data_IF_596098358996
#
_entry.id   IF_596098358996
#
_cell.length_a   1.000
_cell.length_b   1.000
_cell.length_c   1.000
_cell.angle_alpha   90.00
_cell.angle_beta   90.00
_cell.angle_gamma   90.00
#
_symmetry.space_group_name_H-M   'P 1'
#
loop_
_entity.id
_entity.type
_entity.pdbx_description
1 polymer ?
#
# COMPACT_ATOMS: atom_id res chain seq x y z
N UNK A 1 38.46 6.35 35.85
CA UNK A 1 37.89 5.27 35.71
C UNK A 1 37.88 4.19 34.64
N UNK A 2 38.17 3.16 34.90
CA UNK A 2 39.05 2.32 33.50
C UNK A 2 37.81 1.52 32.97
N UNK A 3 37.21 2.09 31.90
CA UNK A 3 35.81 0.56 31.14
C UNK A 3 36.66 -0.30 31.23
N UNK A 4 36.49 -1.69 31.95
CA UNK A 4 36.71 -3.30 31.79
C UNK A 4 36.58 -3.11 30.44
N UNK A 5 36.80 -4.16 29.44
CA UNK A 5 36.35 -4.32 28.65
C UNK A 5 36.82 -5.77 28.86
N UNK A 6 35.27 -6.26 28.92
CA UNK A 6 35.55 -7.48 29.15
C UNK A 6 35.28 -8.95 28.32
N UNK A 7 36.41 -9.38 27.87
CA UNK A 7 36.82 -10.58 27.43
C UNK A 7 36.02 -11.30 27.18
N UNK A 8 35.42 -11.87 25.46
CA UNK A 8 34.19 -12.79 25.45
C UNK A 8 35.05 -13.80 25.42
N UNK A 9 34.51 -14.81 25.75
CA UNK A 9 35.55 -16.69 25.48
C UNK A 9 34.87 -16.63 24.42
N UNK A 10 36.12 -17.74 23.97
CA UNK A 10 36.27 -18.42 22.41
C UNK A 10 35.02 -19.09 22.49
N UNK A 11 34.80 -19.83 23.21
CA UNK A 11 33.40 -20.54 22.53
C UNK A 11 31.66 -19.58 22.17
N UNK A 12 31.97 -18.75 23.07
CA UNK A 12 31.07 -17.54 22.36
C UNK A 12 31.07 -16.85 20.80
N UNK A 13 32.46 -16.38 20.83
CA UNK A 13 32.89 -15.75 20.02
C UNK A 13 32.40 -17.07 18.73
N UNK A 14 32.60 -18.22 18.77
CA UNK A 14 32.45 -19.23 17.51
C UNK A 14 31.41 -19.41 17.48
N UNK A 15 30.26 -19.37 18.79
CA UNK A 15 28.80 -19.66 18.21
C UNK A 15 28.26 -18.47 17.83
N UNK A 16 28.76 -17.17 18.16
CA UNK A 16 28.02 -16.00 17.38
C UNK A 16 28.73 -15.93 15.61
N UNK A 17 30.03 -16.36 15.46
CA UNK A 17 30.33 -16.77 14.16
C UNK A 17 29.69 -18.01 13.26
N UNK A 18 29.49 -18.94 14.15
CA UNK A 18 28.52 -20.35 13.30
C UNK A 18 26.69 -19.13 12.84
N UNK A 19 26.46 -18.73 13.83
CA UNK A 19 25.27 -18.48 13.37
C UNK A 19 25.09 -17.22 12.43
N UNK A 20 26.09 -16.28 12.71
CA UNK A 20 25.89 -15.47 11.28
C UNK A 20 26.36 -16.27 9.93
N UNK A 21 27.09 -17.11 10.28
CA UNK A 21 27.03 -17.87 8.83
C UNK A 21 26.08 -18.38 8.10
N UNK A 22 24.99 -19.32 9.07
CA UNK A 22 23.54 -19.47 8.74
C UNK A 22 23.18 -18.78 8.55
N UNK A 23 23.13 -17.61 9.16
CA UNK A 23 21.68 -15.79 8.55
C UNK A 23 22.25 -15.50 6.86
N UNK A 24 23.82 -15.41 6.78
CA UNK A 24 24.22 -14.95 5.75
C UNK A 24 24.40 -16.46 4.62
N UNK A 25 23.76 -17.30 4.69
CA UNK A 25 23.56 -18.75 3.69
C UNK A 25 22.00 -18.30 3.59
N UNK A 26 21.31 -18.13 4.62
CA UNK A 26 19.79 -18.19 4.27
C UNK A 26 19.68 -16.88 3.21
N UNK A 27 20.11 -15.82 3.91
CA UNK A 27 19.88 -14.87 3.03
C UNK A 27 20.42 -14.56 1.41
N UNK A 28 21.63 -15.23 1.27
CA UNK A 28 22.23 -15.93 0.08
C UNK A 28 20.96 -17.00 -1.02
N UNK A 29 20.47 -18.03 0.07
CA UNK A 29 19.31 -18.98 -0.75
C UNK A 29 18.04 -18.26 -1.17
N UNK A 30 17.48 -17.09 -0.19
CA UNK A 30 16.34 -16.51 -0.57
C UNK A 30 16.82 -15.31 -1.66
N UNK A 31 17.66 -14.36 -1.92
CA UNK A 31 18.03 -13.53 -2.75
C UNK A 31 18.02 -14.87 -4.07
N UNK A 32 18.71 -15.78 -4.51
CA UNK A 32 18.83 -16.86 -5.18
C UNK A 32 17.43 -17.21 -5.27
N UNK A 33 16.24 -17.39 -4.71
CA UNK A 33 14.85 -17.66 -4.96
C UNK A 33 14.16 -16.20 -5.83
N UNK A 34 14.43 -15.23 -5.21
CA UNK A 34 13.79 -14.01 -5.52
C UNK A 34 14.56 -13.63 -6.85
N UNK A 35 15.67 -13.76 -7.25
CA UNK A 35 16.00 -13.79 -8.35
C UNK A 35 15.38 -14.31 -9.65
N UNK A 36 14.94 -15.81 -9.47
CA UNK A 36 14.60 -16.88 -9.99
C UNK A 36 12.71 -16.02 -10.17
N UNK A 37 12.31 -15.49 -9.31
CA UNK A 37 10.90 -14.90 -9.07
C UNK A 37 10.94 -13.95 -10.21
N UNK A 38 11.82 -12.98 -9.45
CA UNK A 38 11.91 -11.73 -10.77
C UNK A 38 12.58 -12.20 -12.46
N UNK A 39 12.44 -13.13 -12.77
CA UNK A 39 13.10 -13.80 -14.27
C UNK A 39 11.86 -14.11 -14.88
N UNK A 40 10.43 -14.80 -13.65
CA UNK A 40 9.41 -15.07 -13.77
C UNK A 40 8.52 -13.88 -14.06
N UNK A 41 8.67 -12.74 -13.63
CA UNK A 41 8.04 -11.67 -13.51
C UNK A 41 8.25 -10.94 -15.06
N UNK A 42 9.39 -10.36 -15.30
CA UNK A 42 10.09 -10.51 -16.42
C UNK A 42 9.30 -11.33 -17.46
N UNK A 43 9.19 -12.15 -17.65
CA UNK A 43 8.38 -13.59 -19.03
C UNK A 43 7.06 -12.97 -18.90
N UNK A 44 6.20 -12.40 -17.57
CA UNK A 44 4.91 -12.22 -17.94
C UNK A 44 4.34 -13.53 -17.06
N UNK A 45 5.16 -14.60 -16.63
CA UNK A 45 4.49 -15.74 -16.31
C UNK A 45 4.00 -15.49 -14.49
N UNK A 46 3.23 -14.92 -14.35
CA UNK A 46 2.43 -14.49 -12.84
C UNK A 46 1.92 -15.49 -12.20
N UNK A 47 2.03 -16.89 -12.63
CA UNK A 47 1.46 -17.93 -11.81
C UNK A 47 2.64 -18.70 -11.24
N UNK A 48 3.41 -18.90 -12.19
CA UNK A 48 5.02 -19.14 -11.89
C UNK A 48 5.69 -18.11 -10.76
N UNK A 49 5.92 -17.30 -10.90
CA UNK A 49 6.26 -16.19 -10.11
C UNK A 49 5.60 -15.94 -8.68
N UNK A 50 4.08 -16.21 -8.83
CA UNK A 50 3.23 -16.60 -7.16
C UNK A 50 3.53 -17.75 -6.54
N UNK A 51 3.47 -18.75 -7.63
CA UNK A 51 4.31 -20.11 -6.80
C UNK A 51 5.76 -19.74 -6.39
N UNK A 52 6.66 -19.15 -6.55
CA UNK A 52 7.87 -19.06 -6.31
C UNK A 52 8.03 -18.62 -5.24
N UNK A 53 6.60 -17.45 -4.66
CA UNK A 53 6.48 -16.76 -3.63
C UNK A 53 5.89 -17.36 -2.28
N UNK A 54 5.16 -18.60 -3.14
CA UNK A 54 4.40 -19.31 -1.95
C UNK A 54 5.39 -20.64 -1.43
N UNK A 55 6.23 -20.74 -2.50
CA UNK A 55 7.27 -21.97 -1.94
C UNK A 55 8.14 -21.37 -1.07
N UNK A 56 8.83 -20.13 -0.64
CA UNK A 56 9.13 -19.01 -0.01
C UNK A 56 8.82 -18.72 1.45
N UNK A 57 7.36 -18.83 1.08
CA UNK A 57 6.24 -18.20 2.12
C UNK A 57 6.18 -19.88 3.24
N UNK A 58 6.17 -20.87 2.47
CA UNK A 58 6.33 -22.23 3.30
C UNK A 58 7.23 -22.58 3.86
N UNK A 59 8.68 -21.81 3.66
CA UNK A 59 10.09 -22.05 4.02
C UNK A 59 10.02 -21.33 5.32
N UNK A 60 10.40 -21.93 6.65
CA UNK A 60 10.40 -21.24 8.11
C UNK A 60 11.40 -20.22 7.69
N UNK A 61 12.30 -20.24 6.64
CA UNK A 61 13.54 -19.41 6.40
C UNK A 61 13.29 -18.77 5.40
N UNK A 62 12.83 -18.72 4.61
CA UNK A 62 12.05 -18.40 3.23
C UNK A 62 11.80 -16.36 3.75
N UNK A 63 9.97 -16.19 4.02
CA UNK A 63 9.47 -15.27 3.57
C UNK A 63 9.01 -14.77 4.92
N UNK A 64 9.40 -14.01 6.01
CA UNK A 64 8.36 -13.87 6.73
C UNK A 64 7.43 -12.83 6.98
N UNK A 65 7.52 -11.65 6.40
CA UNK A 65 6.41 -10.86 5.94
C UNK A 65 5.22 -11.48 5.09
N UNK A 66 5.54 -11.66 4.20
CA UNK A 66 4.62 -12.10 3.22
C UNK A 66 3.28 -12.50 3.31
N UNK A 67 2.49 -12.25 2.91
CA UNK A 67 0.98 -12.59 3.73
C UNK A 67 0.87 -13.43 5.30
N UNK A 68 1.84 -12.63 5.82
CA UNK A 68 1.86 -12.67 7.39
C UNK A 68 0.91 -11.51 8.15
N UNK A 69 -0.10 -10.99 7.70
CA UNK A 69 -1.16 -10.26 8.23
C UNK A 69 -2.70 -11.10 7.86
N UNK A 70 -3.16 -10.94 8.22
CA UNK A 70 -5.06 -12.07 8.19
C UNK A 70 -5.61 -10.37 8.37
N UNK A 71 -6.55 -9.69 7.60
CA UNK A 71 -7.58 -9.05 8.03
C UNK A 71 -8.54 -9.80 8.20
N UNK A 72 -8.87 -8.81 9.43
CA UNK A 72 -10.16 -9.53 10.23
C UNK A 72 -11.02 -7.83 10.36
N UNK A 73 -11.87 -8.20 10.05
CA UNK A 73 -12.91 -7.02 9.93
C UNK A 73 -13.74 -7.46 11.09
N UNK A 74 -14.16 -6.81 12.19
CA UNK A 74 -14.93 -6.81 13.25
C UNK A 74 -16.75 -6.75 12.54
N UNK A 75 -16.71 -7.74 13.21
CA UNK A 75 -18.07 -7.99 13.02
C UNK A 75 -19.46 -7.07 13.58
N UNK A 76 -18.45 -5.72 14.62
CA UNK A 76 -18.76 -4.50 15.17
C UNK A 76 -17.44 -4.21 14.93
N UNK A 77 -17.77 -2.66 14.85
CA UNK A 77 -16.77 -1.87 14.91
C UNK A 77 -17.19 -0.92 16.40
N UNK A 78 -17.09 -1.80 17.97
CA UNK A 78 -17.47 -1.22 18.88
C UNK A 78 -15.50 -0.88 19.00
N UNK A 79 -15.31 0.29 19.29
CA UNK A 79 -13.76 0.66 19.46
C UNK A 79 -12.81 -0.36 20.15
N UNK A 80 -12.53 -1.56 19.17
CA UNK A 80 -11.38 -2.12 19.82
C UNK A 80 -10.19 -1.33 19.94
N UNK A 81 -10.19 -0.74 21.71
CA UNK A 81 -8.93 -0.13 21.80
C UNK A 81 -7.75 -1.14 21.98
N UNK A 82 -6.58 -1.33 20.50
CA UNK A 82 -5.50 -2.22 20.22
C UNK A 82 -4.86 -0.88 21.23
N UNK A 83 -4.69 -1.38 22.71
CA UNK A 83 -3.80 -1.22 23.27
C UNK A 83 -2.43 -0.74 22.92
N UNK A 84 -2.13 0.49 22.95
CA UNK A 84 -0.66 1.25 21.77
C UNK A 84 -1.30 2.12 22.43
N UNK A 85 0.33 2.64 23.48
CA UNK A 85 0.25 3.78 23.55
C UNK A 85 0.21 5.07 22.78
N UNK A 86 0.16 5.14 21.56
CA UNK A 86 -0.52 5.81 20.86
C UNK A 86 -1.89 5.87 20.24
N UNK A 87 -2.75 5.32 21.13
CA UNK A 87 -4.15 5.08 20.11
C UNK A 87 -4.87 6.29 19.83
N UNK A 88 -4.59 7.43 20.47
CA UNK A 88 -5.08 8.74 20.47
C UNK A 88 -4.88 9.32 19.32
N UNK A 89 -3.68 9.24 19.32
CA UNK A 89 -3.00 9.63 17.69
C UNK A 89 -3.23 9.15 16.70
N UNK A 90 -3.40 8.07 16.44
CA UNK A 90 -4.24 7.34 15.21
C UNK A 90 -5.52 7.72 14.84
N UNK A 91 -6.30 7.72 15.81
CA UNK A 91 -7.52 7.63 15.78
C UNK A 91 -7.90 9.22 15.04
N UNK A 92 -6.76 10.35 15.69
CA UNK A 92 -7.17 11.39 15.18
C UNK A 92 -6.43 11.92 13.87
N UNK A 93 -4.72 10.79 13.03
CA UNK A 93 -4.93 10.61 12.11
C UNK A 93 -5.85 10.11 11.07
N UNK A 94 -6.62 8.99 11.33
CA UNK A 94 -7.60 7.91 10.99
C UNK A 94 -8.92 9.32 9.80
N UNK A 95 -9.11 10.27 11.27
CA UNK A 95 -10.02 11.20 10.70
C UNK A 95 -9.13 12.19 9.78
N UNK A 96 -8.19 12.69 9.96
CA UNK A 96 -7.61 13.81 8.77
C UNK A 96 -7.70 13.15 7.51
N UNK A 97 -7.06 11.73 7.98
CA UNK A 97 -7.12 10.78 6.09
C UNK A 97 -8.80 10.84 5.73
N UNK A 98 -9.95 10.43 6.88
CA UNK A 98 -11.26 9.95 6.46
C UNK A 98 -11.49 11.71 5.67
N UNK A 99 -11.25 12.63 6.68
CA UNK A 99 -11.73 14.09 6.24
C UNK A 99 -11.24 14.38 4.91
N UNK A 100 -10.16 13.83 4.55
CA UNK A 100 -9.60 14.14 2.85
C UNK A 100 -9.90 13.45 1.98
N UNK A 101 -10.07 12.28 2.26
CA UNK A 101 -11.12 11.14 1.10
C UNK A 101 -12.13 11.63 1.20
N UNK A 102 -12.94 12.48 2.13
CA UNK A 102 -14.52 13.16 1.45
C UNK A 102 -14.60 14.10 0.99
N UNK A 103 -13.37 15.07 1.28
CA UNK A 103 -13.10 16.04 0.32
C UNK A 103 -12.85 16.11 -0.98
N UNK A 104 -11.88 15.09 -0.88
CA UNK A 104 -11.38 14.86 -2.73
C UNK A 104 -12.69 14.15 -3.39
N UNK A 105 -13.38 13.27 -3.03
CA UNK A 105 -14.42 12.63 -3.65
C UNK A 105 -15.44 13.85 -3.89
N UNK A 106 -16.05 14.70 -2.73
CA UNK A 106 -16.37 16.05 -3.14
C UNK A 106 -16.39 16.94 -4.10
N UNK A 107 -15.39 17.13 -3.75
CA UNK A 107 -14.66 18.54 -4.91
C UNK A 107 -14.33 17.45 -6.50
N UNK A 108 -14.31 16.07 -7.16
CA UNK A 108 -14.39 15.55 -7.80
C UNK A 108 -16.21 15.77 -8.41
N UNK A 109 -16.98 15.71 -7.98
CA UNK A 109 -18.23 15.40 -7.84
C UNK A 109 -18.58 17.30 -8.13
N UNK A 110 -18.05 18.73 -7.75
CA UNK A 110 -17.84 19.91 -7.58
C UNK A 110 -17.28 19.69 -9.47
N UNK A 111 -16.47 19.35 -9.71
CA UNK A 111 -15.68 19.71 -11.55
C UNK A 111 -16.64 19.29 -12.15
N UNK A 112 -17.52 18.17 -12.00
CA UNK A 112 -18.12 17.66 -13.06
C UNK A 112 -19.59 18.28 -13.31
N UNK A 113 -19.98 19.24 -12.32
CA UNK A 113 -20.89 20.23 -11.95
C UNK A 113 -20.62 21.59 -12.78
N UNK A 114 -18.96 21.87 -12.31
CA UNK A 114 -18.76 23.35 -12.84
C UNK A 114 -18.19 22.82 -14.54
N UNK A 115 -18.08 21.98 -15.03
CA UNK A 115 -18.10 21.67 -16.69
C UNK A 115 -19.27 21.83 -17.20
N UNK A 116 -20.14 22.07 -16.18
CA UNK A 116 -21.76 22.14 -16.91
C UNK A 116 -21.92 23.84 -16.55
N UNK A 117 -21.23 24.44 -16.02
CA UNK A 117 -21.59 26.19 -15.62
C UNK A 117 -19.71 26.61 -15.81
N UNK A 118 -19.42 26.69 -16.76
CA UNK A 118 -17.79 27.38 -17.19
C UNK A 118 -17.68 28.70 -16.66
N UNK A 119 -16.51 28.52 -15.83
CA UNK A 119 -16.06 29.74 -15.11
C UNK A 119 -14.88 29.79 -15.34
N UNK A 120 -13.90 31.08 -15.81
CA UNK A 120 -12.60 31.14 -15.51
C UNK A 120 -11.79 30.96 -14.22
N UNK A 121 -10.95 30.04 -14.34
CA UNK A 121 -10.06 30.04 -13.40
C UNK A 121 -8.99 31.23 -12.88
N UNK A 122 -9.16 31.84 -11.92
CA UNK A 122 -8.32 33.03 -11.09
C UNK A 122 -7.56 32.77 -10.00
N UNK A 123 -6.52 32.84 -9.57
CA UNK A 123 -6.05 33.03 -8.16
C UNK A 123 -4.68 31.89 -8.53
N UNK A 124 -3.94 31.25 -8.82
CA UNK A 124 -3.02 30.64 -8.41
C UNK A 124 -2.11 31.05 -6.84
N UNK A 125 -1.92 30.07 -6.10
CA UNK A 125 -1.13 30.53 -5.03
C UNK A 125 0.08 29.58 -5.57
N UNK A 126 1.12 29.56 -5.63
CA UNK A 126 2.43 29.00 -5.73
C UNK A 126 2.84 28.74 -4.37
N UNK A 127 2.55 27.81 -3.82
CA UNK A 127 3.78 27.07 -2.79
C UNK A 127 4.66 26.84 -3.55
N UNK A 128 5.96 26.83 -2.72
CA UNK A 128 7.11 26.74 -3.29
C UNK A 128 7.12 25.58 -2.80
N UNK A 129 6.62 24.29 -3.29
CA UNK A 129 6.59 22.83 -3.18
C UNK A 129 7.46 22.47 -4.10
N UNK A 130 8.71 22.40 -3.28
CA UNK A 130 10.07 21.81 -3.87
C UNK A 130 9.98 19.89 -4.72
N UNK A 131 10.20 20.22 -6.10
CA UNK A 131 9.97 18.88 -6.74
C UNK A 131 11.02 17.43 -5.99
N UNK A 132 11.92 17.79 -5.15
CA UNK A 132 12.27 16.82 -4.20
C UNK A 132 11.24 16.52 -3.07
N UNK A 133 10.76 17.39 -2.54
CA UNK A 133 9.19 16.95 -1.83
C UNK A 133 8.40 16.03 -2.31
N UNK A 134 7.94 16.48 -3.59
CA UNK A 134 6.96 15.79 -4.24
C UNK A 134 7.19 14.84 -5.02
N UNK A 135 8.85 14.49 -4.74
CA UNK A 135 9.08 13.14 -5.52
C UNK A 135 9.33 12.43 -4.30
N UNK A 136 9.98 12.95 -2.91
CA UNK A 136 9.93 12.18 -2.04
C UNK A 136 8.30 11.20 -1.67
N UNK A 137 7.44 12.49 -1.56
CA UNK A 137 6.11 12.03 -1.40
C UNK A 137 5.79 10.59 -2.50
N UNK A 138 6.21 11.19 -3.48
CA UNK A 138 5.55 9.86 -4.03
C UNK A 138 5.81 8.69 -3.93
N UNK A 139 7.22 8.99 -3.57
CA UNK A 139 7.95 7.22 -3.84
C UNK A 139 7.47 6.77 -1.87
N UNK A 140 7.12 7.91 -1.01
CA UNK A 140 6.38 7.14 0.36
C UNK A 140 4.99 6.39 -0.04
N UNK A 141 4.21 7.44 -1.03
CA UNK A 141 2.90 6.81 -1.24
C UNK A 141 3.44 5.56 -1.89
N UNK A 142 4.12 5.16 -3.10
CA UNK A 142 4.22 3.79 -3.84
C UNK A 142 4.55 2.81 -3.07
N UNK A 143 5.51 3.26 -1.73
CA UNK A 143 6.51 2.07 -1.22
C UNK A 143 5.12 1.81 0.15
N UNK A 144 4.23 2.85 0.28
CA UNK A 144 2.63 2.69 1.47
C UNK A 144 1.65 1.19 0.53
N UNK A 145 1.73 1.76 -0.33
CA UNK A 145 0.82 0.52 -1.54
C UNK A 145 1.65 -0.89 -1.34
N UNK A 146 2.72 -0.68 -1.80
CA UNK A 146 3.33 -2.21 -2.07
C UNK A 146 3.43 -2.68 -0.51
N UNK A 147 4.72 -2.26 0.46
CA UNK A 147 4.83 -2.64 1.61
C UNK A 147 3.09 -3.18 2.00
N UNK A 148 1.84 -2.85 2.12
CA UNK A 148 0.54 -3.17 2.50
C UNK A 148 0.42 -4.36 1.80
N UNK A 149 0.52 -4.37 0.72
CA UNK A 149 0.03 -5.44 -0.32
C UNK A 149 0.86 -6.62 0.18
N UNK A 150 2.17 -6.56 -0.22
CA UNK A 150 3.29 -7.61 0.40
C UNK A 150 3.00 -8.28 1.74
N UNK A 151 2.54 -7.39 3.17
CA UNK A 151 2.11 -8.21 4.21
C UNK A 151 0.83 -8.53 4.22
N UNK A 152 -0.03 -8.57 3.52
CA UNK A 152 -1.59 -8.68 3.37
C UNK A 152 -1.59 -10.13 1.92
N UNK A 153 -0.56 -10.41 1.28
CA UNK A 153 -0.08 -11.32 0.69
C UNK A 153 -0.60 -10.79 -0.59
N UNK A 154 -0.65 -9.79 -1.19
CA UNK A 154 -1.02 -9.49 -2.78
C UNK A 154 -0.19 -9.20 -3.50
N UNK A 155 0.57 -9.75 -4.63
CA UNK A 155 1.94 -9.56 -4.78
C UNK A 155 1.91 -8.32 -5.81
N UNK A 156 3.03 -7.35 -6.06
CA UNK A 156 3.09 -5.98 -6.92
C UNK A 156 3.57 -7.19 -8.31
N UNK A 157 3.51 -6.46 -9.23
CA UNK A 157 3.36 -7.02 -10.58
C UNK A 157 4.49 -5.96 -10.87
N UNK A 158 4.49 -4.79 -10.89
CA UNK A 158 5.45 -3.93 -11.69
C UNK A 158 5.18 -2.74 -10.68
N UNK A 159 6.53 -2.07 -10.31
CA UNK A 159 6.33 -0.69 -9.96
C UNK A 159 6.49 0.73 -10.72
N UNK A 160 6.03 2.03 -10.60
CA UNK A 160 6.80 2.91 -11.11
C UNK A 160 6.74 3.66 -10.08
N UNK A 161 8.02 4.93 -9.90
CA UNK A 161 8.28 6.04 -9.61
C UNK A 161 8.57 6.92 -10.35
N UNK A 162 8.27 8.27 -10.62
CA UNK A 162 9.13 9.11 -11.70
C UNK A 162 9.99 9.70 -11.11
N UNK A 163 10.86 9.77 -11.38
CA UNK A 163 12.33 10.90 -11.20
C UNK A 163 11.99 12.40 -10.92
N UNK A 164 13.00 12.16 -10.12
CA UNK A 164 12.93 14.37 -9.67
C UNK A 164 12.60 14.75 -11.06
N UNK A 165 13.68 14.85 -12.27
CA UNK A 165 13.28 15.27 -13.91
C UNK A 165 12.02 15.46 -14.30
N UNK A 166 11.69 13.87 -13.89
CA UNK A 166 9.89 13.68 -14.42
C UNK A 166 8.82 14.98 -13.90
N UNK A 167 8.77 14.98 -12.64
CA UNK A 167 8.35 15.53 -11.96
C UNK A 167 8.48 17.06 -12.24
N UNK A 168 9.48 17.86 -12.53
CA UNK A 168 9.87 18.88 -13.16
C UNK A 168 9.58 19.26 -14.22
N UNK A 169 9.08 18.11 -15.31
CA UNK A 169 8.52 18.30 -16.91
C UNK A 169 7.39 18.06 -16.14
N UNK A 170 6.18 17.08 -15.75
CA UNK A 170 5.35 16.87 -15.67
C UNK A 170 4.73 16.92 -14.23
N UNK A 171 4.72 18.21 -13.44
CA UNK A 171 3.89 18.10 -11.92
C UNK A 171 3.50 17.52 -11.72
N UNK A 172 2.26 16.80 -12.63
CA UNK A 172 1.50 15.32 -12.46
C UNK A 172 1.89 14.09 -12.83
N UNK A 173 3.36 13.85 -13.25
CA UNK A 173 3.95 12.73 -12.94
C UNK A 173 3.57 12.15 -12.10
N UNK A 174 2.71 10.62 -12.40
CA UNK A 174 2.75 9.81 -10.51
C UNK A 174 2.93 8.40 -10.85
N UNK A 175 3.66 8.09 -9.43
CA UNK A 175 4.01 6.62 -9.54
C UNK A 175 2.70 5.79 -9.65
N UNK A 176 2.94 4.35 -9.84
CA UNK A 176 2.02 3.15 -10.33
C UNK A 176 2.49 1.76 -9.27
N UNK A 177 2.36 1.19 -8.54
CA UNK A 177 2.13 -0.37 -7.91
C UNK A 177 1.02 -0.73 -8.60
N UNK A 178 1.25 -1.91 -9.33
CA UNK A 178 0.55 -2.95 -9.89
C UNK A 178 0.26 -4.55 -9.42
N UNK A 179 -0.92 -4.60 -9.20
CA UNK A 179 -1.07 -5.89 -8.11
C UNK A 179 -1.48 -6.84 -8.82
N UNK A 180 -0.75 -8.28 -8.68
CA UNK A 180 -1.54 -8.95 -9.21
C UNK A 180 -2.64 -9.61 -7.74
N UNK A 181 -4.29 -9.99 -8.31
CA UNK A 181 -5.73 -10.21 -7.61
C UNK A 181 -6.16 -9.52 -7.86
N UNK A 182 -6.01 -8.07 -8.14
CA UNK A 182 -7.36 -6.91 -8.44
C UNK A 182 -7.51 -6.97 -9.53
N UNK A 183 -7.74 -7.84 -10.47
CA UNK A 183 -8.26 -8.21 -11.85
C UNK A 183 -9.63 -7.45 -11.97
N UNK A 184 -10.53 -8.39 -11.11
CA UNK A 184 -11.80 -7.47 -10.44
C UNK A 184 -11.53 -5.87 -11.22
N UNK A 185 -11.14 -4.92 -10.93
CA UNK A 185 -10.91 -3.86 -11.08
C UNK A 185 -11.19 -3.61 -12.78
N UNK A 186 -10.87 -3.72 -13.67
CA UNK A 186 -11.38 -3.85 -15.30
C UNK A 186 -13.01 -4.31 -15.35
N UNK A 187 -13.54 -4.84 -14.36
CA UNK A 187 -14.78 -5.29 -14.40
C UNK A 187 -15.42 -4.23 -13.80
N UNK A 188 -15.15 -3.16 -12.78
CA UNK A 188 -15.30 -2.17 -12.17
C UNK A 188 -15.05 -1.02 -12.79
N UNK A 189 -14.19 -0.82 -13.97
CA UNK A 189 -14.58 0.31 -14.69
C UNK A 189 -15.44 -0.30 -15.94
N UNK A 190 -15.75 -1.19 -16.40
CA UNK A 190 -16.88 -1.70 -17.23
C UNK A 190 -17.84 -1.54 -17.10
N UNK A 191 -18.72 -1.97 -16.15
CA UNK A 191 -19.88 -1.78 -15.36
C UNK A 191 -19.88 -0.37 -15.03
N UNK A 192 -18.84 0.36 -14.66
CA UNK A 192 -19.31 2.00 -14.20
C UNK A 192 -19.78 2.48 -15.55
N UNK A 193 -18.59 2.04 -16.55
CA UNK A 193 -18.83 2.97 -18.41
C UNK A 193 -20.34 2.49 -18.72
N UNK A 194 -21.06 1.14 -17.97
CA UNK A 194 -22.16 0.67 -18.67
C UNK A 194 -23.04 1.22 -17.43
N UNK A 195 -22.95 1.44 -16.70
CA UNK A 195 -23.98 1.93 -15.85
C UNK A 195 -24.42 3.31 -15.61
N UNK A 196 -23.98 4.86 -16.19
CA UNK A 196 -24.29 5.35 -17.27
C UNK A 196 -25.32 5.65 -18.03
N UNK A 197 -26.05 4.60 -17.85
CA UNK A 197 -27.73 4.26 -19.07
C UNK A 197 -28.45 3.54 -18.46
N UNK A 198 -28.41 3.32 -17.54
CA UNK A 198 -29.71 2.56 -16.34
C UNK A 198 -29.65 2.96 -15.00
N UNK A 199 -30.59 3.54 -14.55
CA UNK A 199 -31.44 3.73 -13.56
C UNK A 199 -32.26 2.42 -13.45
N UNK A 200 -32.53 1.89 -12.24
CA UNK A 200 -33.13 0.97 -11.50
C UNK A 200 -32.75 -0.48 -10.90
N UNK A 201 -33.02 -0.78 -9.80
CA UNK A 201 -33.37 -1.53 -9.35
C UNK A 201 -32.70 -2.40 -8.01
N UNK A 202 -32.79 -1.93 -6.70
CA UNK A 202 -32.18 -2.51 -5.40
C UNK A 202 -32.32 -4.53 -6.00
N UNK A 203 -32.64 -4.65 -7.02
CA UNK A 203 -32.23 -6.26 -7.13
C UNK A 203 -30.87 -6.68 -7.41
N UNK A 204 -30.29 -6.08 -7.83
CA UNK A 204 -29.24 -5.83 -9.02
C UNK A 204 -27.99 -5.86 -7.78
N UNK A 205 -28.25 -5.23 -6.42
CA UNK A 205 -26.89 -4.43 -5.39
C UNK A 205 -26.43 -6.81 -5.01
N UNK A 206 -27.46 -7.47 -4.39
CA UNK A 206 -27.30 -8.69 -3.81
C UNK A 206 -26.45 -9.41 -5.20
N UNK A 207 -26.40 -9.66 -6.66
CA UNK A 207 -25.56 -10.68 -7.42
C UNK A 207 -24.30 -9.63 -7.39
N UNK A 208 -24.20 -8.52 -7.78
CA UNK A 208 -22.86 -7.53 -7.96
C UNK A 208 -22.18 -7.61 -6.34
N UNK A 209 -22.83 -7.38 -5.10
CA UNK A 209 -21.97 -8.11 -4.01
C UNK A 209 -21.65 -9.40 -3.94
N UNK A 210 -21.61 -10.12 -4.58
CA UNK A 210 -21.56 -11.45 -4.62
C UNK A 210 -20.47 -12.05 -5.56
N UNK A 211 -19.79 -10.35 -6.92
CA UNK A 211 -18.92 -10.54 -7.66
C UNK A 211 -17.53 -11.20 -6.96
N UNK A 212 -16.96 -10.18 -6.15
CA UNK A 212 -15.95 -10.21 -5.25
C UNK A 212 -15.96 -11.18 -3.77
N UNK A 213 -14.91 -11.62 -2.94
CA UNK A 213 -14.81 -12.34 -2.07
C UNK A 213 -14.26 -11.11 -0.85
N UNK A 214 -14.74 -11.36 0.12
CA UNK A 214 -15.06 -10.00 1.35
C UNK A 214 -13.00 -10.06 1.52
N UNK A 215 -12.50 -11.11 1.51
CA UNK A 215 -10.81 -11.41 1.36
C UNK A 215 -10.25 -10.41 0.70
N UNK A 216 -10.86 -10.66 -0.79
CA UNK A 216 -10.23 -9.79 -1.82
C UNK A 216 -10.27 -8.27 -1.41
N UNK A 217 -11.76 -7.88 -1.38
CA UNK A 217 -12.40 -6.71 -0.78
C UNK A 217 -11.30 -6.29 0.37
N UNK A 218 -11.39 -6.38 1.06
CA UNK A 218 -10.47 -6.33 2.51
C UNK A 218 -8.82 -5.86 2.05
N UNK A 219 -8.63 -6.68 1.19
CA UNK A 219 -6.57 -6.79 0.83
C UNK A 219 -6.81 -5.32 0.20
N UNK A 220 -7.71 -5.08 -0.88
CA UNK A 220 -7.69 -4.05 -1.89
C UNK A 220 -8.22 -2.71 -1.10
N UNK A 221 -9.00 -2.72 -0.76
CA UNK A 221 -9.38 -1.15 0.59
C UNK A 221 -7.81 -1.27 1.63
N UNK A 222 -6.90 -2.23 2.10
CA UNK A 222 -5.42 -1.54 2.58
C UNK A 222 -4.96 -1.55 1.44
N UNK A 223 -5.13 -1.64 0.73
CA UNK A 223 -3.59 -1.50 -0.28
C UNK A 223 -4.11 0.03 -0.51
N UNK A 224 -4.98 -0.24 -1.33
CA UNK A 224 -5.37 1.24 -1.87
C UNK A 224 -5.04 2.59 -0.95
N UNK A 225 -5.44 2.35 0.12
CA UNK A 225 -5.12 3.11 1.29
C UNK A 225 -3.57 2.92 2.18
N UNK A 226 -2.69 2.49 1.58
CA UNK A 226 -1.43 2.22 1.35
C UNK A 226 -0.72 3.79 1.41
N UNK A 227 -0.63 3.83 0.04
CA UNK A 227 0.21 5.22 -0.09
C UNK A 227 -0.36 6.42 0.58
N UNK A 228 -1.58 6.95 0.60
CA UNK A 228 -2.55 7.49 1.33
C UNK A 228 -2.03 7.76 2.92
N UNK A 229 -1.98 6.70 3.60
CA UNK A 229 -1.44 6.33 5.11
C UNK A 229 0.33 6.24 5.06
N UNK A 230 0.83 6.17 4.44
CA UNK A 230 2.17 6.27 4.28
C UNK A 230 2.51 7.79 4.13
N UNK A 231 1.80 8.69 3.19
CA UNK A 231 2.37 10.26 3.37
C UNK A 231 2.02 11.29 4.55
N UNK A 232 0.29 10.34 5.08
CA UNK A 232 -0.04 11.24 6.49
C UNK A 232 1.12 10.22 7.65
N UNK A 233 1.69 9.89 7.38
CA UNK A 233 2.81 9.23 8.89
C UNK A 233 4.01 9.72 8.06
N UNK A 234 4.44 10.38 7.49
CA UNK A 234 6.34 11.28 7.06
C UNK A 234 5.57 12.43 6.72
N UNK A 235 4.62 13.12 6.35
CA UNK A 235 4.46 14.78 6.15
C UNK A 235 2.94 15.37 6.64
N UNK A 236 2.75 14.13 7.30
CA UNK A 236 1.33 14.91 8.52
C UNK A 236 0.01 15.19 7.73
N UNK A 237 0.42 15.33 6.16
CA UNK A 237 -1.05 15.45 4.90
C UNK A 237 -0.41 14.93 3.69
N UNK A 238 -1.09 14.88 2.53
CA UNK A 238 -1.46 13.94 1.25
C UNK A 238 -1.62 15.13 0.17
N UNK A 239 -1.08 14.84 -0.75
CA UNK A 239 -1.76 15.34 -2.15
C UNK A 239 -1.63 14.71 -3.30
N UNK A 240 -1.21 13.00 -3.09
CA UNK A 240 -1.19 12.64 -4.73
C UNK A 240 -2.50 11.52 -4.88
N UNK A 241 -3.41 12.17 -3.94
CA UNK A 241 -4.78 11.26 -3.43
C UNK A 241 -6.17 11.15 -4.73
N UNK A 242 -5.94 11.53 -5.58
CA UNK A 242 -6.98 12.02 -6.53
C UNK A 242 -7.36 10.30 -7.22
N UNK A 243 -6.24 9.58 -7.94
CA UNK A 243 -6.57 8.80 -8.47
C UNK A 243 -6.79 7.45 -7.83
N UNK A 244 -6.32 7.19 -6.38
CA UNK A 244 -6.89 6.03 -5.27
C UNK A 244 -7.66 6.22 -4.70
N UNK A 245 -7.97 7.68 -4.38
CA UNK A 245 -9.47 7.86 -3.86
C UNK A 245 -10.30 7.50 -5.05
N UNK A 246 -10.50 8.32 -5.80
CA UNK A 246 -11.67 7.84 -7.13
C UNK A 246 -12.01 6.36 -7.53
N UNK A 247 -10.74 5.83 -7.26
CA UNK A 247 -10.76 4.05 -7.65
C UNK A 247 -11.41 3.53 -6.11
N UNK A 248 -11.00 3.90 -5.52
CA UNK A 248 -11.88 3.57 -3.72
C UNK A 248 -13.48 3.30 -3.87
N UNK A 249 -14.00 4.82 -4.09
CA UNK A 249 -15.29 5.38 -4.65
C UNK A 249 -15.91 4.43 -5.82
N UNK A 250 -15.42 4.45 -6.57
CA UNK A 250 -15.67 3.57 -7.84
C UNK A 250 -15.99 2.27 -7.47
N UNK A 251 -15.36 1.61 -6.54
CA UNK A 251 -15.16 0.37 -5.98
C UNK A 251 -16.65 0.26 -4.85
N UNK A 252 -16.67 0.97 -4.05
CA UNK A 252 -17.44 1.24 -3.12
C UNK A 252 -18.63 1.28 -3.65
N UNK A 253 -18.99 2.28 -4.38
CA UNK A 253 -20.49 2.23 -5.29
C UNK A 253 -20.74 0.78 -6.06
N UNK A 254 -19.71 0.51 -6.95
CA UNK A 254 -19.82 -1.08 -7.72
C UNK A 254 -20.65 -1.73 -6.12
N UNK A 255 -20.30 -1.61 -5.71
CA UNK A 255 -20.54 -2.85 -4.68
C UNK A 255 -21.64 -2.13 -4.05
N UNK A 256 -22.46 -0.83 -4.38
CA UNK A 256 -23.53 -0.68 -3.47
C UNK A 256 -23.34 -0.17 -2.12
N UNK A 257 -21.74 0.34 -1.44
CA UNK A 257 -22.13 0.40 -0.04
C UNK A 257 -22.62 1.91 0.00
N UNK A 258 -23.61 1.94 1.20
CA UNK A 258 -24.44 3.14 1.39
C UNK A 258 -22.53 4.17 2.71
N UNK A 259 -23.32 5.26 2.54
CA UNK A 259 -22.19 6.10 2.95
C UNK A 259 -21.89 5.37 4.21
N UNK A 260 -22.96 5.30 4.91
CA UNK A 260 -22.55 4.65 6.35
C UNK A 260 -21.88 3.29 6.52
N UNK A 261 -22.25 2.58 5.46
CA UNK A 261 -21.60 0.91 5.55
C UNK A 261 -19.80 1.55 4.90
N UNK A 262 -19.94 2.43 3.65
CA UNK A 262 -18.30 3.27 3.48
C UNK A 262 -17.37 3.46 4.58
N UNK A 263 -17.96 4.52 4.82
CA UNK A 263 -17.47 5.27 6.22
C UNK A 263 -16.55 4.07 7.08
N UNK A 264 -17.29 3.05 7.83
CA UNK A 264 -17.01 2.19 8.63
C UNK A 264 -15.96 0.83 7.83
N UNK A 265 -15.74 0.92 6.22
CA UNK A 265 -14.91 0.40 6.02
C UNK A 265 -14.08 0.65 5.80
N UNK A 266 -14.20 2.02 5.48
CA UNK A 266 -12.66 2.45 4.66
C UNK A 266 -12.22 3.32 6.42
N UNK A 267 -12.40 3.77 7.12
CA UNK A 267 -12.11 3.83 8.79
C UNK A 267 -11.40 2.75 9.44
N UNK A 268 -12.22 1.48 9.59
CA UNK A 268 -11.21 -0.01 9.62
C UNK A 268 -10.38 -0.12 8.87
N UNK A 269 -10.15 0.29 7.42
CA UNK A 269 -9.13 0.15 6.33
C UNK A 269 -7.78 1.08 6.82
N UNK A 270 -8.25 2.10 6.89
CA UNK A 270 -7.50 3.32 7.41
C UNK A 270 -6.66 2.72 8.79
N UNK A 271 -7.22 2.73 9.70
CA UNK A 271 -6.79 2.13 11.30
C UNK A 271 -5.57 0.71 10.71
N UNK A 272 -6.32 -0.24 10.14
CA UNK A 272 -5.30 -0.56 9.69
C UNK A 272 -3.92 -0.90 9.30
N UNK A 273 -4.30 0.20 8.48
CA UNK A 273 -3.15 0.72 7.41
C UNK A 273 -2.17 1.08 8.46
N UNK A 274 -2.67 1.95 8.95
CA UNK A 274 -1.70 2.99 9.72
C UNK A 274 -0.98 2.35 10.98
N UNK A 275 -1.72 1.20 11.19
CA UNK A 275 -1.01 0.54 12.23
C UNK A 275 -0.14 -0.23 11.52
N UNK A 276 -0.11 -1.20 10.68
CA UNK A 276 0.71 -2.14 9.93
C UNK A 276 2.00 -1.25 9.62
N UNK A 277 1.53 0.29 8.64
CA UNK A 277 2.94 1.22 8.22
C UNK A 277 3.58 1.99 9.36
N UNK A 278 3.03 1.96 10.55
CA UNK A 278 3.78 2.60 11.34
C UNK A 278 4.78 1.38 12.30
N UNK A 279 3.93 0.26 12.29
CA UNK A 279 4.82 -0.88 13.54
C UNK A 279 5.91 -1.34 12.15
N UNK A 280 6.13 -1.13 10.63
CA UNK A 280 7.16 -1.62 9.91
C UNK A 280 7.87 -0.01 9.41
N UNK A 281 7.86 0.73 9.86
CA UNK A 281 8.45 1.81 9.41
C UNK A 281 10.27 1.87 9.04
N UNK A 282 10.75 0.58 9.40
CA UNK A 282 12.20 0.66 8.93
C UNK A 282 11.79 -0.13 7.57
N UNK A 283 11.09 -1.35 7.64
CA UNK A 283 11.25 -1.73 6.39
C UNK A 283 10.50 -0.82 5.10
N UNK A 284 9.66 0.07 5.28
CA UNK A 284 9.13 0.73 4.54
C UNK A 284 10.08 1.66 4.26
N UNK A 285 10.64 2.36 5.07
CA UNK A 285 11.65 2.83 4.48
C UNK A 285 13.21 2.71 3.45
N UNK A 286 13.36 1.38 3.64
CA UNK A 286 13.94 0.18 2.54
C UNK A 286 13.43 0.28 1.55
N UNK A 287 12.19 -0.17 1.40
CA UNK A 287 11.92 -0.28 0.81
C UNK A 287 11.80 1.03 -0.33
N UNK A 288 11.59 2.01 0.11
CA UNK A 288 11.33 3.14 -0.81
C UNK A 288 12.61 3.53 -1.25
N UNK A 289 14.04 3.22 -0.77
CA UNK A 289 15.33 3.33 -1.34
C UNK A 289 15.70 2.33 -2.50
N UNK A 290 15.33 1.27 -1.84
CA UNK A 290 15.31 0.03 -3.31
C UNK A 290 13.93 0.52 -4.40
N UNK A 291 13.31 1.00 -4.16
CA UNK A 291 11.88 1.89 -5.04
C UNK A 291 12.87 2.92 -5.99
N UNK A 292 12.93 3.76 -5.38
CA UNK A 292 14.01 5.30 -5.97
C UNK A 292 15.34 4.60 -6.79
N UNK A 293 16.02 3.57 -6.32
CA UNK A 293 16.84 2.93 -6.92
C UNK A 293 16.40 2.49 -8.16
N UNK A 294 15.50 2.21 -8.59
CA UNK A 294 14.88 1.11 -9.65
C UNK A 294 15.11 -0.12 -9.66
N UNK A 295 15.40 -0.94 -8.05
CA UNK A 295 15.81 -2.42 -8.01
C UNK A 295 14.27 -3.19 -8.41
N UNK A 296 14.59 -4.21 -8.51
CA UNK A 296 13.48 -5.42 -9.04
C UNK A 296 12.85 -5.70 -7.99
N UNK A 297 11.44 -5.91 -8.10
CA UNK A 297 10.65 -6.32 -6.89
C UNK A 297 11.05 -7.40 -6.28
N UNK A 298 11.83 -8.16 -6.47
CA UNK A 298 12.58 -9.23 -5.69
C UNK A 298 13.49 -8.68 -4.80
N UNK A 299 14.29 -7.70 -5.47
CA UNK A 299 15.28 -6.99 -4.36
C UNK A 299 14.44 -6.04 -3.38
N UNK A 300 12.86 -5.17 -3.76
CA UNK A 300 12.82 -4.89 -2.80
C UNK A 300 11.74 -5.25 -1.53
N UNK A 301 11.45 -6.99 -1.95
CA UNK A 301 11.17 -8.08 -1.12
C UNK A 301 12.55 -8.14 -0.39
N UNK A 302 13.40 -8.33 -0.35
CA UNK A 302 14.82 -8.76 0.20
C UNK A 302 15.04 -7.29 0.72
N UNK A 303 14.78 -6.37 0.53
CA UNK A 303 14.88 -5.09 1.93
C UNK A 303 14.13 -5.10 2.97
N UNK A 304 12.21 -5.71 2.48
CA UNK A 304 11.44 -5.55 3.25
C UNK A 304 12.15 -6.77 4.19
N UNK A 305 12.73 -7.64 3.66
CA UNK A 305 12.50 -8.85 4.71
C UNK A 305 13.81 -8.84 5.73
N UNK A 306 14.88 -7.93 5.18
CA UNK A 306 16.01 -7.72 5.93
C UNK A 306 16.05 -6.22 7.27
N UNK A 307 14.59 -5.78 6.96
CA UNK A 307 13.90 -5.01 8.06
C UNK A 307 12.95 -5.72 8.92
N UNK A 308 12.73 -7.00 9.00
CA UNK A 308 11.94 -7.43 9.58
C UNK A 308 12.50 -8.55 10.90
#
# INVERSE_FOLDING_TARGET
MNLAVRELSVPVVRAFAWTAREKESEVIRRRRALRRFDNELEKGNYKAAHSHMKQLQHDPRGLLGFGSVKLVVPKRIAAQELQMDNSASFESLADSILRSIKHSIEFALLDEEVLLTGIEDDMGSESYDSPYEDHQMCLQHEAGHFLVGYFVGVLPRSYQVPSVEDIIQDKFAQGNVQFLGFEFLKQVDIDTISSNKFTQGKLKSKEIRAKISSRTLNKFLCVILGGLAAEYLVFGYSELLHSDVQQLDRVLRWLCFNENEADSVVRWAVITTLSLLSHHHEARSRLAEAMNSRRSIGYCIDAIESAL
#
